data_IF_821081127925
#
_entry.id   IF_821081127925
#
_cell.length_a   1.000
_cell.length_b   1.000
_cell.length_c   1.000
_cell.angle_alpha   90.00
_cell.angle_beta   90.00
_cell.angle_gamma   90.00
#
_symmetry.space_group_name_H-M   'P 1'
#
loop_
_entity.id
_entity.type
_entity.pdbx_description
1 polymer ?
#
# COMPACT_ATOMS: atom_id res chain seq x y z
N UNK A 1 -21.68 13.52 -16.67
CA UNK A 1 -20.11 13.04 -17.73
C UNK A 1 -20.08 12.18 -16.16
N UNK A 2 -19.79 11.22 -16.27
CA UNK A 2 -19.47 9.66 -15.72
C UNK A 2 -17.66 9.54 -15.91
N UNK A 3 -16.97 10.15 -15.02
CA UNK A 3 -15.85 9.50 -15.24
C UNK A 3 -15.88 8.77 -13.86
N UNK A 4 -16.11 7.30 -14.73
CA UNK A 4 -15.89 6.39 -13.93
C UNK A 4 -14.96 6.12 -13.37
N UNK A 5 -14.04 6.72 -12.56
CA UNK A 5 -12.89 6.73 -11.80
C UNK A 5 -12.21 5.51 -10.94
N UNK A 6 -11.38 4.71 -11.76
CA UNK A 6 -10.68 3.43 -11.62
C UNK A 6 -10.14 3.81 -9.99
N UNK A 7 -10.59 2.75 -9.47
CA UNK A 7 -10.12 2.94 -8.09
C UNK A 7 -8.80 2.85 -8.02
N UNK A 8 -8.00 4.03 -7.48
CA UNK A 8 -6.47 3.97 -7.23
C UNK A 8 -6.21 3.26 -6.03
N UNK A 9 -5.36 2.18 -6.57
CA UNK A 9 -4.98 1.22 -5.69
C UNK A 9 -3.52 1.32 -5.27
N UNK A 10 -3.50 1.80 -3.52
CA UNK A 10 -2.49 2.15 -3.02
C UNK A 10 -1.14 0.99 -3.08
N UNK A 11 -0.04 1.60 -3.23
CA UNK A 11 1.35 0.63 -2.79
C UNK A 11 2.16 0.98 -1.78
N UNK A 12 2.48 0.17 -0.98
CA UNK A 12 2.82 -0.12 0.12
C UNK A 12 4.33 -0.78 0.30
N UNK A 13 5.39 -0.63 -0.23
CA UNK A 13 6.48 -1.11 -0.38
C UNK A 13 7.31 -1.32 1.17
N UNK A 14 7.45 -2.34 1.93
CA UNK A 14 8.31 -2.72 3.02
C UNK A 14 9.59 -3.40 2.09
N UNK A 15 10.53 -3.07 3.09
CA UNK A 15 11.81 -3.38 2.82
C UNK A 15 12.92 -4.57 3.44
N UNK A 16 12.06 -5.34 4.49
CA UNK A 16 12.69 -5.81 5.67
C UNK A 16 11.83 -7.38 5.68
N UNK A 17 12.91 -8.55 5.42
CA UNK A 17 12.17 -9.45 5.24
C UNK A 17 11.66 -9.96 6.27
N UNK A 18 12.16 -9.40 7.74
CA UNK A 18 10.92 -10.06 8.63
C UNK A 18 10.04 -9.26 8.88
N UNK A 19 9.70 -8.61 7.72
CA UNK A 19 7.97 -7.68 7.83
C UNK A 19 7.18 -8.59 7.42
N UNK A 20 7.75 -9.31 6.02
CA UNK A 20 7.18 -10.00 5.29
C UNK A 20 6.58 -11.15 6.38
N UNK A 21 7.55 -11.95 6.74
CA UNK A 21 7.02 -12.98 7.44
C UNK A 21 6.56 -13.02 8.55
N UNK A 22 6.47 -11.88 9.58
CA UNK A 22 5.21 -11.08 10.21
C UNK A 22 3.94 -11.07 9.61
N UNK A 23 3.77 -10.27 8.49
CA UNK A 23 2.39 -10.20 7.92
C UNK A 23 1.50 -11.64 6.94
N UNK A 24 2.51 -12.30 6.75
CA UNK A 24 2.38 -13.29 6.35
C UNK A 24 1.50 -14.09 7.29
N UNK A 25 2.26 -14.41 8.76
CA UNK A 25 2.08 -14.77 9.66
C UNK A 25 0.84 -14.49 10.34
N UNK A 26 0.81 -13.62 10.52
CA UNK A 26 -1.02 -12.53 10.88
C UNK A 26 -2.13 -13.73 9.90
N UNK A 27 -2.01 -13.60 8.70
CA UNK A 27 -2.75 -14.39 8.11
C UNK A 27 -3.85 -12.78 7.97
N UNK A 28 -5.23 -13.12 6.89
CA UNK A 28 -6.31 -12.49 6.43
C UNK A 28 -7.47 -11.99 7.82
N UNK A 29 -7.33 -11.11 7.52
CA UNK A 29 -8.93 -10.73 9.14
C UNK A 29 -8.25 -9.70 9.73
N UNK A 30 -6.41 -10.11 10.01
CA UNK A 30 -5.70 -9.10 11.30
C UNK A 30 -5.39 -7.40 10.84
N UNK A 31 -5.58 -6.81 11.56
CA UNK A 31 -4.98 -5.73 11.86
C UNK A 31 -3.60 -5.39 11.46
N UNK A 32 -2.80 -4.66 11.09
CA UNK A 32 -1.59 -3.89 10.81
C UNK A 32 -1.56 -2.78 10.88
N UNK A 33 -0.22 -1.99 11.08
CA UNK A 33 -0.20 -0.56 10.25
C UNK A 33 1.68 -1.08 9.73
N UNK A 34 1.55 0.15 9.22
CA UNK A 34 2.79 0.72 8.18
C UNK A 34 3.17 2.26 8.45
N UNK A 35 4.07 2.59 8.66
CA UNK A 35 4.33 3.69 8.67
C UNK A 35 5.81 4.52 8.15
N UNK A 36 5.53 5.53 7.50
CA UNK A 36 6.16 6.04 6.06
C UNK A 36 6.63 7.49 6.47
N UNK A 37 8.29 8.05 6.35
CA UNK A 37 8.19 9.20 6.27
C UNK A 37 7.74 10.08 4.96
N UNK A 38 7.86 11.64 5.43
CA UNK A 38 6.96 11.91 4.20
C UNK A 38 7.60 12.22 3.03
N UNK A 39 8.76 11.84 2.91
CA UNK A 39 10.56 11.78 1.74
C UNK A 39 10.14 10.37 1.22
N UNK A 40 9.85 9.75 1.81
CA UNK A 40 9.28 8.37 1.05
C UNK A 40 7.72 7.87 0.52
N UNK A 41 6.97 8.57 0.69
CA UNK A 41 5.94 8.92 0.42
C UNK A 41 5.45 9.35 -1.22
N UNK A 42 5.22 9.38 -2.31
CA UNK A 42 4.68 9.67 -3.52
C UNK A 42 4.00 11.25 -2.96
N UNK A 43 4.34 12.83 -3.25
CA UNK A 43 4.23 13.93 -3.12
C UNK A 43 2.31 14.10 -3.61
N UNK A 44 1.94 13.09 -4.61
CA UNK A 44 0.65 13.09 -5.04
C UNK A 44 -0.33 12.68 -3.97
N UNK A 45 -0.01 11.42 -3.00
CA UNK A 45 -0.28 10.44 -2.31
C UNK A 45 -0.29 11.45 -1.20
N UNK A 46 0.60 12.43 -0.41
CA UNK A 46 0.64 13.18 0.46
C UNK A 46 -0.52 14.24 0.05
N UNK A 47 -0.31 14.75 -0.89
CA UNK A 47 -1.56 15.93 -1.18
C UNK A 47 -3.08 15.39 -1.14
N UNK A 48 -3.30 14.26 -1.21
CA UNK A 48 -4.52 13.48 -1.50
C UNK A 48 -4.99 13.55 0.68
N UNK A 49 -3.76 12.86 1.01
CA UNK A 49 -4.05 13.05 2.65
C UNK A 49 -4.32 14.40 3.06
N UNK A 50 -3.27 15.21 2.68
CA UNK A 50 -3.27 16.14 3.50
C UNK A 50 -5.21 17.10 3.22
N UNK A 51 -5.51 16.82 1.85
CA UNK A 51 -7.18 17.30 1.67
C UNK A 51 -7.74 17.11 1.87
N UNK A 52 -7.99 15.67 2.66
CA UNK A 52 -8.43 14.75 3.83
C UNK A 52 -9.92 14.03 2.11
N UNK A 53 -9.38 13.69 1.70
CA UNK A 53 -10.46 13.75 0.42
C UNK A 53 -9.82 11.91 0.18
N UNK A 54 -9.44 11.54 1.57
CA UNK A 54 -9.62 9.78 1.32
C UNK A 54 -11.06 8.81 1.69
N UNK A 55 -11.52 8.59 0.53
CA UNK A 55 -12.56 7.69 0.28
C UNK A 55 -12.05 6.57 1.82
N UNK A 56 -13.01 6.25 2.65
CA UNK A 56 -12.67 4.85 3.40
C UNK A 56 -12.89 3.96 2.16
N UNK A 57 -11.88 2.22 2.73
CA UNK A 57 -12.29 1.20 1.70
C UNK A 57 -10.90 1.68 0.31
N UNK A 58 -10.23 2.27 0.25
CA UNK A 58 -9.56 2.12 -0.63
C UNK A 58 -8.55 0.63 -0.34
N UNK A 59 -8.42 0.10 -1.66
CA UNK A 59 -7.46 -1.09 -1.92
C UNK A 59 -6.60 -0.80 -1.92
N UNK A 60 -5.37 -1.51 -0.84
CA UNK A 60 -3.98 -1.26 -1.41
C UNK A 60 -3.45 -2.98 -1.47
N UNK A 61 -2.01 -2.57 -1.49
CA UNK A 61 -1.18 -3.60 -1.69
C UNK A 61 0.54 -3.47 -1.01
N UNK A 62 0.27 -4.69 0.05
CA UNK A 62 1.73 -4.73 0.25
C UNK A 62 2.58 -5.45 -0.36
N UNK A 63 4.10 -4.33 -0.90
CA UNK A 63 4.87 -5.32 -1.84
C UNK A 63 6.41 -5.22 -1.11
N UNK A 64 7.30 -6.23 -1.51
CA UNK A 64 8.67 -6.50 -1.14
C UNK A 64 9.47 -6.49 -2.35
N UNK A 65 10.42 -5.74 -2.22
CA UNK A 65 11.63 -6.13 -3.56
C UNK A 65 12.09 -6.50 -3.03
N UNK A 66 12.41 -7.79 -3.38
CA UNK A 66 13.47 -8.54 -3.22
C UNK A 66 14.59 -8.61 -4.64
N UNK A 67 15.69 -7.89 -4.07
CA UNK A 67 16.40 -7.97 -5.16
C UNK A 67 16.10 -6.90 -6.50
N UNK A 68 16.07 -7.24 -7.30
CA UNK A 68 14.83 -5.79 -8.78
C UNK A 68 13.51 -6.84 -9.06
N UNK A 69 13.04 -7.68 -8.15
CA UNK A 69 11.58 -8.48 -8.03
C UNK A 69 11.27 -7.99 -7.36
N UNK A 70 9.36 -7.56 -7.65
CA UNK A 70 8.20 -7.11 -6.86
C UNK A 70 7.78 -7.63 -6.48
N UNK A 71 7.58 -8.22 -4.97
CA UNK A 71 6.42 -9.57 -4.51
C UNK A 71 5.58 -8.93 -4.27
N UNK A 72 4.45 -9.43 -4.26
CA UNK A 72 2.99 -8.63 -3.72
C UNK A 72 2.72 -9.70 -2.28
N UNK A 73 2.91 -9.09 -0.74
CA UNK A 73 2.86 -10.21 -0.05
C UNK A 73 1.05 -10.22 0.97
N UNK A 74 0.69 -8.76 0.61
CA UNK A 74 -0.80 -8.78 1.02
C UNK A 74 -1.59 -7.61 0.19
N UNK A 75 -2.84 -7.97 0.14
CA UNK A 75 -3.87 -7.58 -0.19
C UNK A 75 -4.56 -6.54 0.90
N UNK A 76 -4.97 -5.33 1.35
CA UNK A 76 -5.40 -4.40 2.60
C UNK A 76 -6.30 -3.87 1.39
N UNK A 77 -7.07 -3.26 3.01
CA UNK A 77 -8.23 -2.53 3.23
C UNK A 77 -7.57 -1.26 3.79
N UNK A 78 -7.47 0.00 3.64
CA UNK A 78 -6.92 0.85 4.52
C UNK A 78 -8.15 1.21 5.71
N UNK A 79 -7.92 0.95 6.24
CA UNK A 79 -9.13 1.57 8.00
C UNK A 79 -8.63 2.91 8.02
N UNK A 80 -7.54 3.52 8.48
CA UNK A 80 -7.23 4.85 8.82
C UNK A 80 -6.11 4.86 8.62
N UNK A 81 -5.88 6.76 8.00
CA UNK A 81 -4.80 7.43 7.43
C UNK A 81 -4.20 8.73 9.10
N UNK A 82 -3.46 8.60 9.42
CA UNK A 82 -2.76 9.33 10.66
C UNK A 82 -1.94 10.18 9.84
N UNK A 83 -1.57 11.26 10.05
CA UNK A 83 -0.89 12.55 9.35
C UNK A 83 0.05 13.02 10.64
N UNK A 84 0.98 12.67 10.83
CA UNK A 84 2.42 12.95 12.41
C UNK A 84 2.28 13.93 10.74
N UNK A 85 3.58 15.49 11.68
CA UNK A 85 4.38 16.15 10.81
C UNK A 85 5.59 15.90 9.74
N UNK A 86 6.38 14.09 10.50
CA UNK A 86 7.35 13.89 9.70
C UNK A 86 7.00 12.28 9.36
N UNK A 87 5.67 11.58 9.68
CA UNK A 87 5.72 10.92 9.05
C UNK A 87 4.06 10.13 8.37
N UNK A 88 3.52 10.08 7.82
CA UNK A 88 2.00 8.80 7.90
C UNK A 88 2.29 7.69 8.65
N UNK A 89 1.24 7.84 9.41
CA UNK A 89 0.63 5.87 9.60
C UNK A 89 -0.71 5.16 8.79
N UNK A 90 -0.34 4.32 8.16
CA UNK A 90 -1.66 3.87 7.59
C UNK A 90 -2.10 2.38 8.44
N UNK A 91 -3.00 2.39 8.91
CA UNK A 91 -3.65 1.43 9.48
C UNK A 91 -4.55 0.70 8.67
N UNK A 92 -4.17 -0.60 8.65
CA UNK A 92 -4.50 -1.78 7.51
C UNK A 92 -5.48 -2.53 8.30
N UNK A 93 -6.37 -3.26 7.52
CA UNK A 93 -7.46 -4.78 7.20
C UNK A 93 -6.78 -5.46 6.18
N UNK A 94 -5.79 -6.59 6.85
CA UNK A 94 -5.64 -7.69 5.62
C UNK A 94 -6.93 -8.36 5.21
N UNK A 95 -6.84 -8.46 3.76
CA UNK A 95 -7.87 -9.26 3.12
C UNK A 95 -7.19 -10.51 2.89
N UNK A 96 -5.91 -10.63 2.15
CA UNK A 96 -5.65 -11.90 0.79
C UNK A 96 -3.66 -11.23 1.48
N UNK A 97 -2.60 -12.49 2.41
CA UNK A 97 -1.61 -12.80 2.26
C UNK A 97 -0.66 -13.88 1.08
N UNK A 98 -0.13 -14.05 1.09
CA UNK A 98 0.40 -14.97 0.44
C UNK A 98 0.60 -16.54 1.29
N UNK A 99 0.51 -17.58 0.73
CA UNK A 99 0.64 -18.22 -0.99
C UNK A 99 -0.59 -17.73 -1.22
N UNK A 100 -1.70 -17.30 -0.89
CA UNK A 100 -3.16 -17.11 -1.07
C UNK A 100 -3.41 -15.91 -2.63
N UNK A 101 -2.16 -15.49 -2.52
CA UNK A 101 -2.51 -13.86 -3.03
C UNK A 101 -2.34 -14.74 -4.69
N UNK A 102 -2.91 -14.43 -5.56
CA UNK A 102 -3.00 -14.74 -7.48
C UNK A 102 -2.65 -13.77 -8.47
N UNK A 103 -1.42 -13.70 -9.24
CA UNK A 103 -1.54 -12.58 -10.14
C UNK A 103 0.15 -12.47 -10.02
N UNK A 104 0.59 -12.28 -11.30
CA UNK A 104 1.73 -11.60 -11.74
C UNK A 104 1.95 -9.62 -11.38
N UNK A 105 2.58 -9.23 -10.56
CA UNK A 105 3.18 -8.41 -10.29
C UNK A 105 3.86 -7.39 -10.99
N UNK A 106 3.41 -6.52 -12.09
CA UNK A 106 4.23 -5.62 -13.08
C UNK A 106 4.60 -4.34 -12.18
N UNK A 107 5.97 -4.36 -12.15
CA UNK A 107 7.19 -2.57 -11.34
C UNK A 107 6.17 -1.48 -12.06
N UNK A 108 6.14 -1.00 -11.30
CA UNK A 108 5.76 0.67 -11.90
C UNK A 108 6.91 1.63 -11.68
N UNK A 109 7.76 1.14 -11.17
CA UNK A 109 8.86 1.97 -11.34
C UNK A 109 9.08 3.15 -10.44
N UNK A 110 8.52 3.34 -9.26
CA UNK A 110 8.45 4.07 -8.23
C UNK A 110 9.73 4.15 -7.46
N UNK A 111 10.54 5.72 -7.49
CA UNK A 111 11.09 5.89 -6.43
C UNK A 111 10.64 5.94 -5.32
N UNK A 112 9.70 6.16 -5.07
CA UNK A 112 8.90 6.38 -3.57
C UNK A 112 8.35 4.59 -2.78
N UNK A 113 7.95 4.46 -1.85
CA UNK A 113 7.71 3.48 -0.76
C UNK A 113 6.20 3.53 -0.60
N UNK A 114 5.42 4.69 -0.39
CA UNK A 114 4.60 4.59 -0.78
C UNK A 114 3.63 5.57 -1.86
N UNK A 115 3.00 4.80 -2.90
CA UNK A 115 2.39 5.35 -4.10
C UNK A 115 1.05 4.78 -4.68
N UNK A 116 0.07 5.55 -5.47
CA UNK A 116 -0.88 4.63 -6.29
C UNK A 116 -0.40 4.20 -7.41
N UNK A 117 -0.42 2.73 -7.68
CA UNK A 117 -0.28 1.94 -8.79
C UNK A 117 -0.93 2.99 -9.99
N UNK A 118 0.31 2.67 -11.18
CA UNK A 118 -0.33 3.44 -12.37
C UNK A 118 -1.18 2.28 -12.65
N UNK A 119 -2.16 2.61 -12.97
CA UNK A 119 -2.98 1.40 -14.38
C UNK A 119 -2.60 1.81 -15.20
N UNK A 120 -1.74 0.89 -15.91
CA UNK A 120 -1.41 0.87 -17.64
C UNK A 120 -3.05 0.32 -18.09
N UNK A 121 -3.28 1.87 -19.14
CA UNK A 121 -4.54 1.56 -19.66
C UNK A 121 -4.50 0.29 -20.92
#
# INVERSE_FOLDING_TARGET
>A
MNDSATPKTLLMQVKKKWLVETITSLGSGYQTHLAYKNEWIDPKVLADIKSKQWEPKVLGAIVFQDQNTYHRIAEVELMEVNDFDTFVRFDLRLLEVVPFIRGKWSDSGSSYLCYYQKHSA
#
